data_IF_236257965838
#
_entry.id   IF_236257965838
#
_cell.length_a   1.000
_cell.length_b   1.000
_cell.length_c   1.000
_cell.angle_alpha   90.00
_cell.angle_beta   90.00
_cell.angle_gamma   90.00
#
_symmetry.space_group_name_H-M   'P 1'
#
loop_
_entity.id
_entity.type
_entity.pdbx_description
1 polymer ?
#
# COMPACT_ATOMS: atom_id res chain seq x y z
N UNK A 1 -1.21 -30.19 48.31
CA UNK A 1 -1.94 -29.11 48.56
C UNK A 1 -1.04 -28.05 48.62
N UNK A 2 -0.47 -27.29 47.63
CA UNK A 2 -0.18 -25.89 47.12
C UNK A 2 -0.63 -25.53 46.00
N UNK A 3 -1.75 -24.53 46.09
CA UNK A 3 -1.66 -23.90 45.20
C UNK A 3 -0.97 -23.13 44.45
N UNK A 4 -0.42 -23.07 43.08
CA UNK A 4 0.54 -22.43 42.64
C UNK A 4 -0.64 -20.78 41.95
N UNK A 5 -0.75 -19.80 42.74
CA UNK A 5 -1.26 -18.85 41.71
C UNK A 5 -0.94 -18.75 40.78
N UNK A 6 -2.17 -18.40 39.41
CA UNK A 6 -2.03 -18.28 38.03
C UNK A 6 -2.06 -16.39 38.45
N UNK A 7 -0.63 -15.64 38.34
CA UNK A 7 -0.29 -14.61 38.05
C UNK A 7 -1.26 -13.85 36.75
N UNK A 8 -2.35 -13.58 37.02
CA UNK A 8 -2.93 -12.99 35.84
C UNK A 8 -2.28 -11.79 35.95
N UNK A 9 -1.10 -11.17 35.14
CA UNK A 9 -0.58 -9.98 34.90
C UNK A 9 -1.25 -8.78 34.46
N UNK A 10 -1.75 -8.09 35.77
CA UNK A 10 -2.33 -7.06 35.46
C UNK A 10 -1.57 -5.81 34.38
N UNK A 11 -2.28 -5.58 33.24
CA UNK A 11 -1.46 -4.34 32.67
C UNK A 11 -2.06 -3.16 33.21
N UNK A 12 -0.99 -3.01 33.86
CA UNK A 12 -0.91 -1.65 34.37
C UNK A 12 -0.75 -0.58 33.07
N UNK A 13 -2.06 0.38 33.45
CA UNK A 13 -2.78 1.73 32.53
C UNK A 13 -1.74 2.17 33.10
N UNK A 14 -1.11 2.56 31.58
CA UNK A 14 0.59 3.92 31.69
C UNK A 14 -1.27 5.08 32.23
N UNK A 15 -0.31 5.41 33.18
CA UNK A 15 -0.72 6.99 33.86
C UNK A 15 -0.67 8.47 32.59
N UNK A 16 -1.35 8.80 32.50
CA UNK A 16 -0.83 10.52 31.36
C UNK A 16 -1.34 10.69 30.08
N UNK A 17 -1.02 11.32 29.04
CA UNK A 17 -1.60 11.44 27.81
C UNK A 17 -1.51 9.94 27.16
N UNK A 18 -0.33 9.21 27.06
CA UNK A 18 -0.88 8.18 26.22
C UNK A 18 -1.78 6.59 26.81
N UNK A 19 -1.97 6.77 27.95
CA UNK A 19 -2.97 6.06 29.04
C UNK A 19 -4.33 6.49 27.82
N UNK A 20 -4.41 7.85 27.95
CA UNK A 20 -5.86 8.94 27.20
C UNK A 20 -6.08 8.14 25.97
N UNK A 21 -4.64 8.05 25.50
CA UNK A 21 -4.10 7.61 23.88
C UNK A 21 -4.70 6.17 23.71
N UNK A 22 -4.38 5.18 24.47
CA UNK A 22 -4.01 3.87 24.37
C UNK A 22 -6.03 3.49 24.59
N UNK A 23 -6.31 4.18 26.00
CA UNK A 23 -7.86 4.06 26.32
C UNK A 23 -9.06 4.76 25.09
N UNK A 24 -8.63 5.51 23.96
CA UNK A 24 -9.39 6.14 23.66
C UNK A 24 -9.19 5.28 22.11
N UNK A 25 -7.83 4.16 21.95
CA UNK A 25 -7.85 3.88 20.48
C UNK A 25 -8.64 1.94 20.89
N UNK A 26 -8.50 1.76 22.44
CA UNK A 26 -9.07 0.63 22.70
C UNK A 26 -10.32 0.09 22.29
N UNK A 27 -11.08 1.91 22.17
CA UNK A 27 -12.84 2.00 22.55
C UNK A 27 -13.39 2.34 20.96
N UNK A 28 -12.00 2.18 20.05
CA UNK A 28 -12.57 2.55 18.80
C UNK A 28 -13.33 1.26 17.87
N UNK A 29 -14.68 1.11 17.53
CA UNK A 29 -14.97 0.01 17.15
C UNK A 29 -13.74 -0.29 15.63
N UNK A 30 -14.13 -1.76 15.20
CA UNK A 30 -13.62 -2.21 14.41
C UNK A 30 -13.82 -1.00 13.07
N UNK A 31 -13.09 -0.92 11.90
CA UNK A 31 -13.16 0.48 10.83
C UNK A 31 -14.77 0.21 10.06
N UNK A 32 -15.09 -0.99 10.00
CA UNK A 32 -16.46 -1.22 8.86
C UNK A 32 -17.66 -0.48 9.72
N UNK A 33 -17.85 -0.30 11.18
CA UNK A 33 -18.48 0.33 11.96
C UNK A 33 -18.72 1.43 12.29
N UNK A 34 -17.41 2.07 12.31
CA UNK A 34 -17.22 3.56 11.79
C UNK A 34 -17.69 4.05 10.71
N UNK A 35 -17.51 3.89 9.32
CA UNK A 35 -18.04 3.88 7.99
C UNK A 35 -19.35 4.02 8.76
N UNK A 36 -20.47 2.85 9.06
CA UNK A 36 -21.50 3.00 9.09
C UNK A 36 -21.87 4.29 10.24
N UNK A 37 -21.54 4.49 11.15
CA UNK A 37 -21.65 5.56 11.91
C UNK A 37 -21.61 6.94 11.25
N UNK A 38 -20.61 6.93 10.11
CA UNK A 38 -20.33 8.30 9.48
C UNK A 38 -21.77 8.12 8.45
N UNK A 39 -22.24 7.39 7.80
CA UNK A 39 -23.05 7.42 6.87
C UNK A 39 -24.10 7.48 7.83
N UNK A 40 -24.35 7.47 8.98
CA UNK A 40 -25.84 8.00 9.60
C UNK A 40 -25.41 9.47 10.16
N UNK A 41 -24.50 9.54 10.29
CA UNK A 41 -23.95 10.91 10.57
C UNK A 41 -24.15 12.17 9.67
N UNK A 42 -23.84 12.03 8.25
CA UNK A 42 -23.97 12.06 6.75
C UNK A 42 -25.74 12.26 6.71
N UNK A 43 -26.26 11.47 7.03
CA UNK A 43 -27.68 11.08 6.48
C UNK A 43 -28.78 12.35 7.64
N UNK A 44 -27.94 12.29 9.14
CA UNK A 44 -28.76 13.47 9.75
C UNK A 44 -28.14 14.76 9.78
N UNK A 45 -26.70 15.30 9.77
CA UNK A 45 -26.52 16.67 8.83
C UNK A 45 -26.82 16.56 7.47
N UNK A 46 -26.75 16.55 6.44
CA UNK A 46 -27.89 16.38 5.56
C UNK A 46 -29.30 16.62 5.33
N UNK A 47 -29.76 15.98 6.26
CA UNK A 47 -31.34 16.66 6.98
C UNK A 47 -31.58 17.87 7.33
N UNK A 48 -30.79 18.15 8.49
CA UNK A 48 -30.46 18.69 9.13
C UNK A 48 -30.36 20.39 8.23
N UNK A 49 -29.33 20.20 7.34
CA UNK A 49 -29.36 21.21 6.20
C UNK A 49 -30.18 21.25 5.28
N UNK A 50 -30.73 20.35 5.14
CA UNK A 50 -31.88 20.53 4.01
C UNK A 50 -33.29 21.58 4.74
N UNK A 51 -33.58 20.98 5.74
CA UNK A 51 -34.48 21.18 6.79
C UNK A 51 -34.04 23.28 7.26
N UNK A 52 -32.70 23.24 7.50
CA UNK A 52 -32.22 24.69 7.46
C UNK A 52 -32.55 25.85 6.47
N UNK A 53 -32.58 24.67 5.11
CA UNK A 53 -32.44 25.75 3.81
C UNK A 53 -31.15 25.96 3.61
N UNK A 54 -29.95 25.38 3.40
CA UNK A 54 -28.76 25.68 3.63
C UNK A 54 -28.51 26.08 2.43
N UNK A 55 -28.13 26.98 1.34
CA UNK A 55 -27.48 27.19 0.23
C UNK A 55 -26.03 27.40 -0.17
N UNK A 56 -24.91 27.46 -0.91
CA UNK A 56 -24.14 28.02 -0.96
C UNK A 56 -24.30 28.11 -3.03
N UNK A 57 -22.95 28.98 -3.29
CA UNK A 57 -22.76 29.56 -5.00
C UNK A 57 -21.49 28.50 -5.19
N UNK A 58 -21.99 27.41 -6.04
CA UNK A 58 -21.14 27.30 -6.90
C UNK A 58 -19.99 27.95 -7.15
N UNK A 59 -18.67 27.08 -6.96
CA UNK A 59 -17.70 28.34 -7.52
C UNK A 59 -17.12 28.12 -8.87
N UNK A 60 -17.62 27.37 -9.66
CA UNK A 60 -17.33 27.47 -10.61
C UNK A 60 -18.32 27.13 -12.17
N UNK A 61 -19.60 26.66 -11.56
CA UNK A 61 -20.69 26.56 -12.21
C UNK A 61 -21.89 27.41 -12.16
N UNK A 62 -22.12 28.11 -13.15
CA UNK A 62 -22.88 29.05 -13.49
C UNK A 62 -24.41 28.52 -14.02
N UNK A 63 -25.17 29.24 -13.93
CA UNK A 63 -26.62 29.15 -14.07
C UNK A 63 -26.56 29.47 -15.70
N UNK A 64 -28.07 29.14 -15.99
CA UNK A 64 -28.45 29.43 -17.73
C UNK A 64 -28.52 30.90 -17.52
N UNK A 65 -28.28 31.57 -16.91
CA UNK A 65 -28.15 33.16 -17.26
C UNK A 65 -26.85 33.50 -16.90
N UNK A 66 -25.90 32.93 -16.43
CA UNK A 66 -24.38 33.48 -16.46
C UNK A 66 -23.97 34.24 -14.63
N UNK A 67 -24.99 33.52 -14.25
CA UNK A 67 -24.35 34.07 -12.66
C UNK A 67 -24.18 32.64 -12.00
N UNK A 68 -23.04 32.51 -10.82
CA UNK A 68 -23.48 31.26 -10.15
C UNK A 68 -24.31 30.45 -9.64
N UNK A 69 -24.50 29.52 -10.08
CA UNK A 69 -25.02 28.65 -9.56
C UNK A 69 -25.54 28.42 -8.16
N UNK A 70 -27.15 28.11 -7.79
CA UNK A 70 -27.15 27.88 -5.96
C UNK A 70 -27.49 26.64 -6.06
N UNK A 71 -26.43 25.82 -5.29
CA UNK A 71 -26.84 24.46 -4.43
C UNK A 71 -27.21 24.66 -3.36
N UNK A 72 -28.59 24.19 -3.04
CA UNK A 72 -29.31 23.86 -2.40
C UNK A 72 -29.03 22.81 -1.60
N UNK A 73 -28.88 22.53 -0.26
CA UNK A 73 -28.73 21.60 0.83
C UNK A 73 -29.71 20.77 0.60
N UNK A 74 -29.39 18.79 -0.02
CA UNK A 74 -30.68 17.88 0.29
C UNK A 74 -30.38 17.07 1.01
N UNK A 75 -31.65 16.45 1.73
CA UNK A 75 -31.28 15.38 2.42
C UNK A 75 -31.20 14.21 2.16
N UNK A 76 -30.43 13.26 2.50
CA UNK A 76 -30.05 11.93 1.98
C UNK A 76 -31.09 10.84 2.18
N UNK A 77 -31.99 11.38 3.34
CA UNK A 77 -32.87 10.54 3.76
C UNK A 77 -34.73 10.81 2.69
N UNK A 78 -34.14 12.18 1.91
CA UNK A 78 -35.08 12.23 0.60
C UNK A 78 -35.84 10.96 0.49
N UNK A 79 -37.64 11.11 -0.70
CA UNK A 79 -38.20 9.85 -0.81
C UNK A 79 -36.88 9.68 -2.53
N UNK A 80 -36.26 10.76 -3.19
CA UNK A 80 -35.55 10.82 -4.07
C UNK A 80 -34.27 10.23 -4.05
N UNK A 81 -33.79 10.88 -3.06
CA UNK A 81 -32.34 10.47 -2.61
C UNK A 81 -32.10 8.64 -2.32
N UNK A 82 -33.29 8.17 -1.81
CA UNK A 82 -33.26 6.97 -1.00
C UNK A 82 -33.93 6.13 -2.48
N UNK A 83 -34.39 6.80 -3.60
CA UNK A 83 -34.95 6.23 -4.85
C UNK A 83 -33.36 5.95 -5.56
N UNK A 84 -33.06 7.56 -5.80
CA UNK A 84 -31.78 7.20 -6.38
C UNK A 84 -30.65 6.27 -6.22
N UNK A 85 -29.99 6.25 -4.34
CA UNK A 85 -29.55 5.46 -4.17
C UNK A 85 -29.81 3.71 -4.00
N UNK A 86 -31.20 3.19 -3.85
CA UNK A 86 -31.84 1.80 -4.06
C UNK A 86 -31.22 1.71 -5.53
N UNK A 87 -31.87 2.63 -6.31
CA UNK A 87 -31.98 1.98 -7.94
C UNK A 87 -31.09 2.26 -8.58
N UNK A 88 -30.20 3.07 -8.75
CA UNK A 88 -28.60 3.52 -9.17
C UNK A 88 -27.52 2.89 -8.04
N UNK A 89 -27.62 2.21 -7.24
CA UNK A 89 -27.04 1.73 -6.28
C UNK A 89 -25.86 0.71 -7.60
N UNK A 90 -25.95 -0.05 -7.97
CA UNK A 90 -24.55 -0.88 -9.11
C UNK A 90 -24.29 0.15 -9.56
N UNK A 91 -24.82 0.99 -10.46
CA UNK A 91 -23.93 2.37 -11.19
C UNK A 91 -23.33 3.09 -10.52
N UNK A 92 -23.98 3.49 -9.03
CA UNK A 92 -22.89 4.13 -8.30
C UNK A 92 -21.65 3.24 -7.67
N UNK A 93 -21.48 2.19 -7.13
CA UNK A 93 -20.98 0.92 -7.19
C UNK A 93 -19.53 1.07 -7.87
N UNK A 94 -19.96 0.55 -9.31
CA UNK A 94 -19.51 0.03 -10.12
C UNK A 94 -18.85 1.42 -10.94
N UNK A 95 -19.22 2.69 -10.97
CA UNK A 95 -18.42 3.82 -11.62
C UNK A 95 -17.68 5.04 -10.04
N UNK A 96 -17.57 4.24 -8.77
CA UNK A 96 -16.79 4.55 -7.95
C UNK A 96 -15.14 4.47 -8.28
N UNK A 97 -14.74 5.65 -9.09
CA UNK A 97 -13.60 5.61 -9.59
C UNK A 97 -12.75 4.73 -9.40
N UNK A 98 -11.64 4.87 -7.80
CA UNK A 98 -11.08 3.84 -7.24
C UNK A 98 -11.09 2.55 -7.36
N UNK A 99 -12.30 2.27 -7.62
CA UNK A 99 -12.71 0.82 -6.92
C UNK A 99 -11.83 -0.10 -8.49
N UNK A 100 -11.62 0.65 -9.39
CA UNK A 100 -11.06 -0.33 -10.56
C UNK A 100 -9.74 -0.56 -10.53
N UNK A 101 -8.65 0.82 -10.20
CA UNK A 101 -7.35 0.80 -9.46
C UNK A 101 -6.92 -0.12 -8.70
N UNK A 102 -8.17 -0.11 -7.72
CA UNK A 102 -7.28 -0.76 -6.07
C UNK A 102 -7.86 -2.40 -6.31
N UNK A 103 -8.85 -3.08 -7.25
CA UNK A 103 -9.05 -4.07 -7.53
C UNK A 103 -7.78 -4.86 -8.34
N UNK A 104 -7.28 -4.25 -9.39
CA UNK A 104 -6.60 -4.69 -10.50
C UNK A 104 -5.48 -4.64 -9.72
N UNK A 105 -4.78 -3.73 -8.73
CA UNK A 105 -3.93 -4.32 -8.18
C UNK A 105 -3.71 -4.65 -6.97
N UNK A 106 -4.93 -5.25 -6.31
CA UNK A 106 -4.89 -6.49 -5.16
C UNK A 106 -5.27 -7.92 -6.06
N UNK A 107 -5.96 -7.97 -7.13
CA UNK A 107 -5.83 -9.24 -8.11
C UNK A 107 -4.14 -9.29 -8.19
N UNK A 108 -3.61 -8.58 -8.58
CA UNK A 108 -2.19 -9.33 -8.76
C UNK A 108 -1.40 -9.48 -7.51
N UNK A 109 -1.52 -8.28 -6.49
CA UNK A 109 -0.98 -8.50 -5.49
C UNK A 109 -1.38 -10.11 -4.01
N UNK A 110 -2.60 -10.55 -4.77
CA UNK A 110 -3.27 -11.41 -4.12
C UNK A 110 -2.50 -12.62 -4.14
N UNK A 111 -2.54 -12.52 -5.71
CA UNK A 111 -1.49 -13.99 -6.68
C UNK A 111 -0.37 -14.14 -5.94
N UNK A 112 0.56 -12.99 -5.61
CA UNK A 112 2.08 -12.95 -5.13
C UNK A 112 2.24 -13.10 -3.80
N UNK A 113 1.07 -12.91 -2.81
CA UNK A 113 0.86 -13.19 -1.35
C UNK A 113 0.55 -14.71 -1.32
N UNK A 114 -0.37 -15.06 -2.11
CA UNK A 114 -0.90 -16.22 -2.66
C UNK A 114 0.28 -17.59 -2.22
N UNK A 115 1.02 -17.07 -3.51
CA UNK A 115 2.47 -17.61 -4.23
C UNK A 115 3.10 -17.87 -2.54
N UNK A 116 3.19 -17.02 -1.95
CA UNK A 116 4.67 -16.91 -0.56
C UNK A 116 5.38 -16.04 -0.96
N UNK A 117 5.10 -15.03 -2.57
CA UNK A 117 6.63 -14.51 -2.73
C UNK A 117 6.67 -13.50 -2.04
N UNK A 118 5.50 -12.52 -1.21
CA UNK A 118 6.22 -11.36 -0.13
C UNK A 118 6.70 -11.83 0.86
N UNK A 119 6.04 -13.28 1.98
CA UNK A 119 6.77 -13.57 2.84
C UNK A 119 8.36 -13.95 2.87
N UNK A 120 8.50 -14.69 1.64
CA UNK A 120 9.33 -15.12 1.42
C UNK A 120 10.76 -13.93 1.04
N UNK A 121 10.03 -13.16 0.00
CA UNK A 121 11.04 -11.91 -0.41
C UNK A 121 11.04 -10.95 1.14
N UNK A 122 10.39 -11.09 2.34
CA UNK A 122 10.49 -10.05 3.40
C UNK A 122 11.64 -10.51 4.49
N UNK A 123 11.20 -12.26 4.27
CA UNK A 123 12.66 -12.98 5.37
C UNK A 123 13.79 -12.92 4.37
N UNK A 124 13.97 -12.88 3.12
CA UNK A 124 15.22 -12.97 2.62
C UNK A 124 15.68 -11.49 3.41
N UNK A 125 15.05 -10.24 3.10
CA UNK A 125 15.60 -9.13 2.96
C UNK A 125 16.01 -8.69 4.44
N UNK A 126 15.42 -9.21 5.11
CA UNK A 126 15.56 -9.00 6.38
C UNK A 126 16.77 -10.38 7.31
N UNK A 127 16.73 -11.72 6.91
CA UNK A 127 17.53 -12.67 7.87
C UNK A 127 18.73 -12.52 7.20
N UNK A 128 19.79 -12.54 6.29
CA UNK A 128 21.01 -12.07 6.01
C UNK A 128 21.65 -10.19 6.56
N UNK A 129 20.82 -9.79 7.21
CA UNK A 129 21.47 -8.45 7.89
C UNK A 129 22.50 -8.82 9.05
N UNK A 130 23.40 -7.94 8.88
CA UNK A 130 24.29 -7.52 10.10
C UNK A 130 23.58 -7.11 10.99
N UNK A 131 24.11 -7.68 12.37
CA UNK A 131 23.23 -6.85 13.42
C UNK A 131 23.00 -5.85 13.79
N UNK A 132 24.30 -4.67 13.27
CA UNK A 132 24.14 -3.11 12.96
C UNK A 132 22.90 -2.73 12.32
N UNK A 133 22.75 -3.24 11.04
CA UNK A 133 21.93 -3.15 10.02
C UNK A 133 20.59 -3.51 10.09
N UNK A 134 20.26 -4.60 10.91
CA UNK A 134 19.37 -5.26 11.32
C UNK A 134 17.87 -4.27 11.89
N UNK A 135 17.83 -3.49 12.68
CA UNK A 135 16.75 -2.29 12.54
C UNK A 135 16.23 -1.50 11.59
N UNK A 136 17.43 -0.74 10.56
CA UNK A 136 17.31 -0.41 9.40
C UNK A 136 16.69 -1.52 8.61
N UNK A 137 17.47 -2.21 8.56
CA UNK A 137 16.89 -3.91 7.34
C UNK A 137 15.31 -3.87 7.50
N UNK A 138 15.06 -4.09 8.51
CA UNK A 138 13.33 -4.18 8.95
C UNK A 138 12.69 -3.41 9.05
N UNK A 139 13.26 -2.10 9.34
CA UNK A 139 12.02 -1.06 8.85
C UNK A 139 12.33 -0.46 7.65
N UNK A 140 12.91 -0.86 6.84
CA UNK A 140 13.42 -0.51 5.41
C UNK A 140 11.85 -1.48 4.78
N UNK A 141 12.12 -2.99 4.54
CA UNK A 141 11.39 -3.87 4.46
C UNK A 141 10.08 -3.87 5.04
N UNK A 142 9.43 -3.45 5.84
CA UNK A 142 8.86 -2.52 6.39
C UNK A 142 7.76 -1.75 5.64
N UNK A 143 8.18 -0.99 5.39
CA UNK A 143 7.80 0.28 4.50
C UNK A 143 7.38 -0.16 3.21
N UNK A 144 8.71 -0.72 2.54
CA UNK A 144 8.18 -1.18 1.33
C UNK A 144 7.31 -2.71 1.01
N UNK A 145 6.60 -3.26 2.37
CA UNK A 145 5.88 -4.53 2.71
C UNK A 145 4.53 -3.36 2.21
N UNK A 146 4.27 -2.32 2.22
CA UNK A 146 3.07 -1.86 2.01
C UNK A 146 2.53 -1.56 0.48
N UNK A 147 3.52 -2.14 -0.27
CA UNK A 147 3.13 -2.48 -1.52
C UNK A 147 2.88 -3.75 -1.72
N UNK A 148 2.69 -4.71 -0.74
CA UNK A 148 2.10 -5.89 -0.88
C UNK A 148 0.42 -5.57 0.11
N UNK A 149 -0.01 -4.53 0.68
CA UNK A 149 -0.72 -4.69 1.26
C UNK A 149 -0.85 -5.06 3.15
N UNK A 150 -1.88 -5.68 3.59
CA UNK A 150 -1.68 -5.75 4.26
C UNK A 150 -0.61 -7.13 5.19
N UNK A 151 -0.35 -7.89 4.02
CA UNK A 151 0.68 -8.96 4.51
C UNK A 151 1.80 -8.64 5.31
N UNK A 152 2.53 -7.53 5.34
CA UNK A 152 3.67 -7.05 5.67
C UNK A 152 3.39 -6.85 7.78
N UNK A 153 1.83 -6.70 7.76
CA UNK A 153 1.91 -6.59 9.16
C UNK A 153 1.43 -8.16 9.69
N UNK A 154 0.65 -8.98 9.01
CA UNK A 154 0.81 -10.25 9.23
C UNK A 154 2.00 -11.02 9.48
N UNK A 155 3.28 -10.85 8.34
CA UNK A 155 4.21 -11.73 8.18
C UNK A 155 5.46 -11.19 9.03
N UNK A 156 5.54 -9.76 8.47
CA UNK A 156 6.65 -8.84 9.04
C UNK A 156 6.85 -8.58 10.29
N UNK A 157 5.54 -8.04 11.58
CA UNK A 157 5.80 -7.84 12.44
C UNK A 157 5.94 -9.35 13.45
N UNK A 158 5.44 -10.07 13.44
CA UNK A 158 5.92 -11.31 14.06
C UNK A 158 7.24 -11.88 13.90
N UNK A 159 7.75 -11.90 12.33
CA UNK A 159 8.60 -12.09 11.89
C UNK A 159 10.03 -11.19 12.49
N UNK A 160 10.10 -9.42 12.77
CA UNK A 160 10.87 -9.05 13.26
C UNK A 160 11.86 -9.15 14.41
N UNK A 161 10.30 -10.43 15.25
CA UNK A 161 10.68 -10.56 17.09
C UNK A 161 11.44 -11.44 16.98
N UNK A 162 11.10 -12.24 15.82
CA UNK A 162 11.96 -14.11 16.28
C UNK A 162 13.46 -13.58 15.46
N UNK A 163 13.65 -12.62 14.47
CA UNK A 163 14.71 -12.46 13.88
C UNK A 163 15.52 -11.20 15.30
N UNK A 164 15.04 -10.65 15.76
CA UNK A 164 16.01 -9.99 16.29
C UNK A 164 16.53 -10.66 18.01
N UNK A 165 15.43 -11.66 18.49
CA UNK A 165 15.56 -12.51 19.18
C UNK A 165 17.12 -14.11 18.48
N UNK A 166 17.05 -13.98 17.60
CA UNK A 166 18.25 -15.10 16.86
C UNK A 166 19.40 -14.34 16.94
N UNK A 167 19.15 -12.64 16.70
CA UNK A 167 20.74 -11.71 16.93
C UNK A 167 20.84 -11.32 17.91
N UNK A 168 20.73 -12.14 19.24
CA UNK A 168 20.46 -11.84 20.58
C UNK A 168 20.32 -10.05 21.10
N UNK A 169 19.09 -9.81 20.01
CA UNK A 169 18.12 -8.19 20.62
C UNK A 169 17.04 -8.87 21.26
N UNK A 170 16.64 -7.71 21.60
CA UNK A 170 14.98 -7.77 22.73
C UNK A 170 14.35 -7.95 21.60
N UNK A 171 13.14 -8.96 21.67
CA UNK A 171 12.05 -9.12 20.62
C UNK A 171 11.30 -7.86 20.45
N UNK A 172 10.76 -7.33 21.24
CA UNK A 172 9.52 -6.18 21.31
C UNK A 172 10.53 -4.91 20.82
N UNK A 173 11.80 -4.72 20.43
CA UNK A 173 12.53 -3.93 19.74
C UNK A 173 11.96 -4.38 18.22
N UNK A 174 12.67 -5.42 18.04
CA UNK A 174 12.19 -5.98 16.57
C UNK A 174 10.71 -5.77 16.28
N UNK A 175 9.69 -6.25 16.57
CA UNK A 175 8.38 -6.34 16.51
C UNK A 175 7.93 -4.43 16.30
N UNK A 176 8.79 -3.62 17.28
CA UNK A 176 8.26 -2.24 17.20
C UNK A 176 8.66 -1.74 16.07
N UNK A 177 9.99 -1.96 15.91
CA UNK A 177 10.89 -1.42 14.85
C UNK A 177 9.99 -1.81 13.35
N UNK A 178 9.31 -3.33 13.59
CA UNK A 178 8.55 -3.39 11.71
C UNK A 178 7.10 -2.83 12.08
N UNK A 179 6.62 -2.58 13.43
CA UNK A 179 4.92 -1.79 13.55
C UNK A 179 5.08 -0.51 13.25
N UNK A 180 6.71 0.58 13.34
CA UNK A 180 6.90 1.38 13.36
C UNK A 180 7.11 1.76 11.95
N UNK A 181 7.69 0.71 11.09
CA UNK A 181 7.76 0.80 9.18
C UNK A 181 6.64 0.27 9.06
N UNK A 182 5.45 -0.73 9.19
CA UNK A 182 3.99 -0.80 8.54
C UNK A 182 3.28 0.31 8.50
N UNK A 183 2.98 0.64 10.09
CA UNK A 183 1.80 1.96 10.49
C UNK A 183 2.53 2.92 10.41
N UNK A 184 3.40 3.54 10.92
CA UNK A 184 3.83 5.03 10.84
C UNK A 184 4.48 5.22 9.43
N UNK A 185 5.38 4.23 8.77
CA UNK A 185 5.58 4.90 7.43
C UNK A 185 4.67 4.05 6.43
N UNK A 186 3.60 4.27 7.06
CA UNK A 186 2.50 2.98 6.00
C UNK A 186 2.64 4.16 4.53
N UNK A 187 2.76 5.69 4.09
CA UNK A 187 2.99 5.81 2.92
C UNK A 187 4.35 5.80 2.69
N UNK A 188 5.32 5.78 3.07
CA UNK A 188 6.82 5.83 2.81
C UNK A 188 6.80 4.98 2.10
N UNK A 189 7.01 5.03 0.80
CA UNK A 189 7.60 4.18 -0.43
C UNK A 189 8.71 4.68 -1.00
N UNK A 190 9.36 3.52 -1.93
CA UNK A 190 10.27 3.68 -3.13
C UNK A 190 9.45 3.82 -4.53
N UNK A 191 8.36 2.71 -4.11
CA UNK A 191 7.52 3.19 -5.80
C UNK A 191 6.42 3.23 -5.23
N UNK A 192 5.25 3.88 -5.92
CA UNK A 192 4.16 3.78 -5.93
C UNK A 192 3.18 2.29 -5.70
N UNK A 193 2.17 2.37 -5.31
CA UNK A 193 1.72 1.42 -4.69
C UNK A 193 -0.05 1.67 -4.75
N UNK A 194 -0.68 0.35 -4.39
CA UNK A 194 -2.31 0.44 -4.54
C UNK A 194 -2.93 1.33 -3.55
N UNK A 195 -2.14 2.37 -2.68
CA UNK A 195 -2.61 3.45 -2.10
C UNK A 195 -2.96 4.26 -2.50
N UNK A 196 -1.23 4.20 -3.50
CA UNK A 196 -1.49 5.57 -4.38
C UNK A 196 -2.71 5.90 -5.34
N UNK A 197 -2.25 4.62 -5.92
CA UNK A 197 -3.69 4.41 -6.75
C UNK A 197 -5.17 4.77 -6.37
N UNK A 198 -5.22 4.41 -4.92
CA UNK A 198 -6.76 4.73 -4.51
C UNK A 198 -6.63 6.20 -4.15
N UNK A 199 -5.85 7.13 -3.25
CA UNK A 199 -5.51 8.24 -3.53
C UNK A 199 -5.75 9.18 -4.65
N UNK A 200 -4.98 8.58 -5.67
CA UNK A 200 -5.38 9.20 -7.12
C UNK A 200 -6.53 9.13 -7.65
N UNK A 201 -7.22 8.14 -7.46
CA UNK A 201 -8.90 7.76 -7.94
C UNK A 201 -9.74 8.81 -7.02
N UNK A 202 -9.61 8.92 -5.62
CA UNK A 202 -10.42 9.82 -4.97
C UNK A 202 -10.18 10.94 -5.12
N UNK A 203 -8.67 11.57 -4.92
CA UNK A 203 -8.57 12.72 -5.79
C UNK A 203 -8.61 13.53 -6.81
N UNK A 204 -8.75 12.76 -7.36
CA UNK A 204 -8.98 13.18 -9.08
C UNK A 204 -10.47 13.21 -9.18
N UNK A 205 -11.26 12.63 -9.04
CA UNK A 205 -12.89 12.30 -8.53
C UNK A 205 -13.20 13.68 -7.95
N UNK A 206 -12.52 14.12 -7.14
CA UNK A 206 -12.98 15.29 -6.39
C UNK A 206 -12.88 16.77 -6.74
N UNK A 207 -11.59 16.72 -7.24
CA UNK A 207 -10.99 17.84 -8.14
C UNK A 207 -11.72 18.00 -9.58
N UNK A 208 -12.42 16.69 -10.15
CA UNK A 208 -13.36 17.39 -11.73
C UNK A 208 -14.87 17.42 -11.25
N UNK A 209 -15.23 17.25 -9.89
CA UNK A 209 -16.69 17.96 -9.53
C UNK A 209 -16.07 19.38 -9.74
N UNK A 210 -15.26 20.12 -10.02
CA UNK A 210 -14.84 21.54 -9.80
C UNK A 210 -14.65 21.86 -10.96
N UNK A 211 -13.57 21.16 -11.85
CA UNK A 211 -13.00 21.11 -12.91
C UNK A 211 -13.05 19.83 -13.70
N UNK A 212 -14.07 19.59 -14.46
CA UNK A 212 -14.03 18.23 -15.32
C UNK A 212 -13.10 17.90 -16.01
N UNK A 213 -12.00 18.54 -16.60
CA UNK A 213 -11.89 18.99 -17.60
C UNK A 213 -9.78 18.08 -16.71
N UNK A 214 -9.93 18.38 -15.36
CA UNK A 214 -8.49 18.01 -14.46
C UNK A 214 -7.99 16.48 -14.35
N UNK A 215 -7.04 16.45 -14.95
CA UNK A 215 -6.22 15.39 -14.79
C UNK A 215 -5.31 15.39 -13.51
N UNK A 216 -4.98 14.13 -13.35
CA UNK A 216 -4.24 14.00 -11.94
C UNK A 216 -2.94 12.80 -12.72
N UNK A 217 -2.01 12.71 -12.10
CA UNK A 217 -0.48 11.61 -12.59
C UNK A 217 -0.60 10.97 -10.93
N UNK A 218 -0.39 9.23 -11.15
CA UNK A 218 -0.34 8.40 -10.18
C UNK A 218 0.50 8.60 -9.35
N UNK A 219 1.62 8.88 -10.21
CA UNK A 219 2.95 8.99 -9.55
C UNK A 219 3.27 10.59 -8.99
N UNK A 220 2.39 11.46 -8.94
CA UNK A 220 2.09 12.71 -8.49
C UNK A 220 2.73 12.92 -7.37
N UNK A 221 2.46 12.14 -6.16
CA UNK A 221 2.58 12.06 -5.11
C UNK A 221 4.71 11.27 -4.98
N UNK A 222 4.84 10.73 -5.71
CA UNK A 222 5.89 10.09 -5.38
C UNK A 222 7.22 10.13 -5.23
N UNK A 223 7.63 11.45 -5.17
CA UNK A 223 8.78 12.33 -4.28
C UNK A 223 8.44 12.71 -3.14
N UNK A 224 7.79 12.86 -2.47
CA UNK A 224 7.00 12.93 -1.09
C UNK A 224 7.65 11.65 -0.48
N UNK A 225 6.63 10.82 -1.13
CA UNK A 225 6.77 8.86 -0.42
C UNK A 225 8.10 8.53 -0.05
N UNK A 226 8.66 9.25 -1.42
CA UNK A 226 10.18 8.28 -1.46
C UNK A 226 11.11 8.99 -0.25
N UNK A 227 11.18 10.18 -0.47
CA UNK A 227 12.05 11.29 0.70
C UNK A 227 10.98 10.66 2.41
N UNK A 228 9.91 10.76 2.25
CA UNK A 228 9.54 10.02 3.81
C UNK A 228 10.22 8.63 3.86
N UNK A 229 10.26 7.97 3.29
CA UNK A 229 11.19 6.66 3.37
C UNK A 229 12.35 7.28 3.90
N UNK A 230 13.50 7.90 3.23
CA UNK A 230 14.80 8.19 3.34
C UNK A 230 14.80 9.03 4.91
N UNK A 231 13.40 9.91 5.41
CA UNK A 231 13.05 10.28 6.54
C UNK A 231 12.70 9.59 7.88
N UNK A 232 11.82 8.34 7.47
CA UNK A 232 11.37 7.27 8.50
C UNK A 232 12.34 6.78 9.15
N UNK A 233 13.04 5.85 7.96
CA UNK A 233 14.18 4.86 7.95
C UNK A 233 15.26 5.04 9.49
N UNK A 234 16.12 6.74 9.47
CA UNK A 234 16.67 7.25 10.15
C UNK A 234 16.43 7.07 11.93
N UNK A 235 15.07 8.05 11.54
CA UNK A 235 14.29 7.90 12.99
C UNK A 235 13.95 6.59 13.71
N UNK A 236 13.34 5.84 12.78
CA UNK A 236 12.74 4.40 13.62
C UNK A 236 13.99 3.77 13.97
N UNK A 237 15.22 3.90 13.05
CA UNK A 237 16.32 3.04 13.53
C UNK A 237 16.91 3.62 14.84
N UNK A 238 17.28 5.19 14.78
CA UNK A 238 17.27 5.68 16.40
C UNK A 238 16.71 5.59 17.43
N UNK A 239 15.48 5.54 17.03
CA UNK A 239 14.24 5.66 18.23
C UNK A 239 14.62 4.24 19.06
N UNK A 240 14.50 3.25 18.06
CA UNK A 240 14.56 1.62 18.18
C UNK A 240 16.25 1.36 19.01
N UNK A 241 17.08 1.76 18.60
CA UNK A 241 18.58 1.41 19.35
C UNK A 241 18.95 2.03 19.89
N UNK A 242 18.24 3.41 20.21
CA UNK A 242 19.30 4.42 21.02
C UNK A 242 18.21 4.72 22.05
N UNK A 243 17.12 4.57 22.22
CA UNK A 243 15.70 4.81 23.05
C UNK A 243 14.92 3.52 23.53
N UNK A 244 14.52 2.52 22.43
CA UNK A 244 13.66 1.88 22.78
C UNK A 244 14.50 0.48 23.24
N UNK A 245 15.16 -0.09 22.68
CA UNK A 245 16.23 -1.31 23.01
C UNK A 245 16.47 -1.36 24.58
N UNK A 246 17.47 0.14 24.96
CA UNK A 246 17.89 0.13 26.19
C UNK A 246 16.92 0.22 27.33
N UNK A 247 15.98 0.72 27.32
CA UNK A 247 14.56 0.67 28.11
C UNK A 247 14.53 -0.50 28.47
N UNK A 248 14.54 -1.84 27.39
CA UNK A 248 13.72 -2.97 27.49
C UNK A 248 14.63 -4.42 28.25
N UNK A 249 15.84 -3.43 28.36
CA UNK A 249 17.46 -3.94 29.03
C UNK A 249 17.62 -5.11 27.68
N UNK A 250 18.17 -6.47 28.36
CA UNK A 250 19.32 -7.21 27.66
C UNK A 250 18.07 -8.55 27.52
N UNK A 251 17.91 -8.88 26.13
CA UNK A 251 17.41 -10.23 26.44
C UNK A 251 17.54 -11.22 26.71
N UNK A 252 17.47 -12.16 27.85
CA UNK A 252 17.76 -12.75 28.31
C UNK A 252 16.90 -14.66 28.23
N UNK A 253 16.05 -14.67 27.20
CA UNK A 253 15.32 -15.44 26.59
C UNK A 253 15.90 -16.11 26.24
N UNK A 254 15.52 -17.38 25.63
CA UNK A 254 15.71 -18.53 24.60
C UNK A 254 15.09 -17.63 23.10
N UNK A 255 15.42 -18.39 21.93
CA UNK A 255 14.38 -18.28 20.58
C UNK A 255 12.91 -18.10 21.00
N UNK A 256 12.33 -16.85 20.50
CA UNK A 256 10.78 -16.95 20.47
C UNK A 256 10.53 -18.13 20.07
N UNK A 257 9.58 -19.11 20.71
CA UNK A 257 8.84 -19.93 20.07
C UNK A 257 7.83 -19.91 18.70
N UNK A 258 8.40 -19.53 17.52
CA UNK A 258 7.70 -19.67 16.45
C UNK A 258 7.16 -20.65 16.17
N UNK A 259 5.87 -20.53 15.53
CA UNK A 259 5.19 -22.24 15.20
C UNK A 259 5.47 -23.57 15.55
N UNK A 260 4.26 -24.05 16.18
CA UNK A 260 4.59 -25.57 16.53
C UNK A 260 4.98 -26.12 15.24
N UNK A 261 5.15 -25.94 14.23
CA UNK A 261 5.21 -26.89 12.97
C UNK A 261 6.80 -26.61 12.28
N UNK A 262 7.93 -27.22 12.63
CA UNK A 262 9.49 -27.54 12.35
C UNK A 262 9.18 -26.52 10.63
N UNK A 263 8.28 -26.70 9.70
CA UNK A 263 8.36 -26.21 8.62
C UNK A 263 8.22 -24.77 8.14
N UNK A 264 7.44 -24.52 9.40
CA UNK A 264 7.53 -22.65 9.82
C UNK A 264 7.89 -21.93 10.57
N UNK A 265 9.42 -22.23 10.35
CA UNK A 265 10.50 -21.65 11.96
C UNK A 265 10.23 -20.14 10.81
N UNK A 266 10.05 -19.15 11.28
CA UNK A 266 10.27 -17.92 10.49
C UNK A 266 11.65 -17.17 10.82
N UNK A 267 12.86 -18.48 11.64
CA UNK A 267 13.74 -17.75 11.54
C UNK A 267 15.15 -18.96 11.18
N UNK A 268 14.63 -20.50 10.46
CA UNK A 268 15.32 -20.87 9.72
C UNK A 268 15.57 -20.15 8.54
N UNK A 269 16.89 -20.96 7.89
CA UNK A 269 17.33 -20.22 6.46
C UNK A 269 16.56 -20.70 5.46
N UNK A 270 16.53 -19.68 4.75
CA UNK A 270 15.62 -20.02 2.92
C UNK A 270 16.00 -20.87 2.48
N UNK A 271 14.92 -22.22 2.45
CA UNK A 271 15.24 -23.31 1.59
C UNK A 271 16.00 -23.37 0.23
N UNK A 272 16.44 -24.22 -0.44
CA UNK A 272 16.72 -24.45 -1.42
C UNK A 272 15.58 -23.86 -2.84
N UNK A 273 14.68 -24.39 -2.26
CA UNK A 273 13.36 -23.93 -3.21
C UNK A 273 12.60 -22.28 -3.24
N UNK A 274 12.88 -22.28 -2.01
CA UNK A 274 12.41 -20.52 -1.97
C UNK A 274 13.80 -19.75 -2.44
N UNK A 275 15.05 -19.72 -2.12
CA UNK A 275 16.02 -19.03 -2.97
C UNK A 275 15.48 -19.50 -4.50
N UNK A 276 15.05 -20.36 -4.96
CA UNK A 276 14.95 -21.00 -6.56
C UNK A 276 13.73 -19.93 -7.09
N UNK A 277 12.90 -19.62 -6.15
CA UNK A 277 11.38 -18.88 -6.18
C UNK A 277 11.92 -17.42 -6.47
N UNK A 278 12.44 -17.18 -5.79
CA UNK A 278 12.90 -15.66 -5.27
C UNK A 278 13.72 -15.32 -6.61
N UNK A 279 14.77 -15.91 -6.95
CA UNK A 279 15.31 -16.04 -8.51
C UNK A 279 14.75 -15.89 -9.60
N UNK A 280 13.46 -16.96 -9.64
CA UNK A 280 12.25 -17.32 -10.73
C UNK A 280 11.73 -15.67 -10.95
N UNK A 281 11.23 -15.40 -9.91
CA UNK A 281 10.39 -13.64 -9.47
C UNK A 281 11.23 -12.86 -9.72
N UNK A 282 12.59 -12.72 -9.44
CA UNK A 282 13.44 -11.46 -9.79
C UNK A 282 13.65 -11.32 -11.54
N UNK A 283 13.88 -12.88 -12.29
CA UNK A 283 14.14 -12.85 -13.86
C UNK A 283 12.77 -12.18 -13.91
N UNK A 284 11.72 -13.09 -13.92
CA UNK A 284 10.10 -12.58 -14.24
C UNK A 284 9.80 -11.23 -14.29
N UNK A 285 10.22 -9.98 -13.04
CA UNK A 285 10.23 -8.85 -12.64
C UNK A 285 10.94 -8.22 -13.57
N UNK A 286 12.29 -8.75 -13.86
CA UNK A 286 13.06 -7.75 -14.46
C UNK A 286 12.58 -7.76 -16.14
N UNK A 287 11.96 -8.93 -16.68
CA UNK A 287 11.63 -9.15 -18.15
C UNK A 287 10.20 -8.46 -17.78
N UNK A 288 9.33 -8.06 -16.98
CA UNK A 288 8.19 -7.12 -16.95
C UNK A 288 8.67 -5.82 -17.12
N UNK A 289 9.93 -5.24 -16.50
CA UNK A 289 9.97 -4.19 -16.22
C UNK A 289 10.81 -3.87 -17.66
N UNK A 290 11.56 -4.73 -18.25
CA UNK A 290 12.16 -4.56 -19.54
C UNK A 290 11.09 -4.09 -20.63
N UNK A 291 10.11 -4.72 -20.33
CA UNK A 291 8.93 -4.63 -21.77
C UNK A 291 8.05 -3.51 -21.46
N UNK A 292 8.23 -3.03 -19.96
CA UNK A 292 7.56 -1.42 -19.75
C UNK A 292 8.65 -0.73 -20.04
N UNK A 293 9.89 -0.43 -19.89
CA UNK A 293 10.30 -0.06 -20.63
C UNK A 293 10.87 -0.09 -22.28
N UNK A 294 10.82 -0.87 -22.69
CA UNK A 294 10.64 -1.03 -24.44
C UNK A 294 9.67 -0.13 -24.85
N UNK A 295 8.39 -0.77 -24.23
CA UNK A 295 7.01 -0.34 -24.46
C UNK A 295 6.84 1.56 -24.64
N UNK A 296 8.02 2.30 -23.53
CA UNK A 296 8.06 4.03 -23.20
C UNK A 296 8.91 4.28 -24.26
N UNK A 297 10.18 3.53 -24.15
CA UNK A 297 11.16 4.19 -25.03
C UNK A 297 11.45 3.32 -26.48
N UNK A 298 11.39 3.78 -27.70
CA UNK A 298 12.05 2.93 -28.94
C UNK A 298 13.58 2.74 -28.80
N UNK A 299 13.94 1.57 -27.93
CA UNK A 299 15.31 1.45 -28.11
C UNK A 299 16.06 1.05 -29.05
N UNK A 300 15.30 0.51 -30.46
CA UNK A 300 15.79 0.31 -31.64
C UNK A 300 15.99 1.56 -32.19
N UNK A 301 15.05 3.11 -32.04
CA UNK A 301 15.31 3.80 -32.80
C UNK A 301 16.74 4.48 -31.83
N UNK A 302 17.17 4.00 -30.89
CA UNK A 302 18.36 4.47 -29.99
C UNK A 302 19.47 4.26 -30.46
N UNK A 303 19.67 2.81 -30.88
CA UNK A 303 21.01 2.29 -31.75
C UNK A 303 21.19 3.19 -32.98
N UNK A 304 22.54 3.92 -32.77
CA UNK A 304 22.98 4.43 -34.10
C UNK A 304 23.84 3.89 -35.45
N UNK A 305 22.94 3.97 -35.72
CA UNK A 305 23.04 4.08 -37.61
C UNK A 305 22.05 2.67 -38.05
N UNK A 306 21.20 2.00 -37.18
CA UNK A 306 20.27 0.70 -37.50
C UNK A 306 19.35 1.61 -38.12
N UNK A 307 18.63 2.87 -38.10
CA UNK A 307 17.47 3.34 -38.71
C UNK A 307 16.41 2.97 -38.84
N UNK A 308 16.01 1.96 -37.89
CA UNK A 308 14.99 0.99 -37.58
C UNK A 308 13.92 1.67 -36.04
N UNK A 309 13.12 1.94 -36.19
CA UNK A 309 12.07 2.45 -35.20
C UNK A 309 10.73 0.70 -35.30
N UNK A 310 10.72 0.80 -34.19
CA UNK A 310 9.74 -0.02 -34.29
C UNK A 310 8.39 0.32 -33.86
N UNK A 311 8.03 1.40 -33.60
CA UNK A 311 6.88 2.60 -33.09
C UNK A 311 6.84 3.77 -34.23
N UNK A 312 7.99 3.58 -35.19
CA UNK A 312 7.85 5.12 -36.08
C UNK A 312 7.61 6.49 -35.59
N UNK A 313 8.37 6.37 -34.17
CA UNK A 313 8.18 7.60 -33.65
C UNK A 313 7.43 7.83 -32.43
N UNK A 314 6.17 6.78 -32.58
CA UNK A 314 5.30 6.80 -31.18
C UNK A 314 5.39 5.79 -30.38
N UNK A 315 6.15 5.64 -29.68
CA UNK A 315 6.06 4.64 -28.47
C UNK A 315 4.58 4.27 -27.65
N UNK A 316 4.09 3.75 -27.54
CA UNK A 316 2.85 3.40 -26.62
C UNK A 316 2.58 3.72 -25.42
N UNK A 317 3.75 4.25 -24.80
CA UNK A 317 3.57 4.48 -23.14
C UNK A 317 4.58 6.11 -23.30
N UNK A 318 4.74 6.45 -24.11
CA UNK A 318 5.22 7.92 -24.31
C UNK A 318 4.72 8.68 -25.71
N UNK A 319 4.18 9.80 -25.46
CA UNK A 319 3.23 10.68 -25.91
C UNK A 319 4.53 11.85 -27.13
N UNK A 320 5.23 11.04 -27.76
CA UNK A 320 6.19 12.68 -28.43
C UNK A 320 5.24 13.95 -28.96
N UNK A 321 3.86 13.70 -29.37
CA UNK A 321 3.34 14.92 -29.11
C UNK A 321 2.60 15.79 -28.49
N UNK A 322 3.48 15.15 -27.36
CA UNK A 322 3.05 16.28 -26.27
C UNK A 322 4.19 17.33 -26.25
N UNK A 323 5.25 16.81 -26.48
CA UNK A 323 6.71 17.58 -26.38
C UNK A 323 6.87 18.81 -27.45
N UNK A 324 5.81 18.72 -28.75
CA UNK A 324 5.45 19.89 -29.23
C UNK A 324 5.08 21.09 -28.70
N UNK A 325 4.27 21.08 -27.54
CA UNK A 325 4.02 22.35 -26.60
C UNK A 325 5.14 22.81 -26.20
N UNK A 326 5.14 24.23 -26.30
CA UNK A 326 6.75 24.89 -25.81
C UNK A 326 6.42 24.69 -24.35
N UNK A 327 5.35 24.79 -23.70
CA UNK A 327 5.59 24.55 -22.27
C UNK A 327 5.17 23.15 -21.58
N UNK A 328 5.42 22.71 -22.66
CA UNK A 328 5.41 21.35 -22.16
C UNK A 328 6.71 20.12 -21.77
N UNK A 329 6.52 19.73 -20.79
CA UNK A 329 7.83 19.11 -20.38
C UNK A 329 7.86 17.19 -20.52
N UNK A 330 9.06 16.62 -20.39
CA UNK A 330 9.07 15.11 -20.07
C UNK A 330 8.19 13.99 -19.50
N UNK A 331 7.87 15.07 -17.97
CA UNK A 331 6.80 14.73 -17.63
C UNK A 331 5.48 14.36 -17.96
N UNK A 332 5.06 15.52 -19.13
CA UNK A 332 3.58 15.35 -19.76
C UNK A 332 3.99 13.91 -20.78
N UNK A 333 4.80 13.96 -21.07
CA UNK A 333 4.85 13.05 -22.58
C UNK A 333 5.35 11.63 -21.56
N UNK A 334 5.16 11.60 -20.64
CA UNK A 334 5.57 10.37 -19.57
C UNK A 334 3.90 9.76 -19.58
N UNK A 335 2.88 10.86 -19.11
CA UNK A 335 1.46 10.77 -18.48
C UNK A 335 1.40 9.02 -19.06
N UNK A 336 1.20 8.74 -20.04
CA UNK A 336 0.69 7.04 -20.70
C UNK A 336 1.68 6.00 -20.09
N UNK A 337 2.85 6.33 -19.44
CA UNK A 337 4.02 5.19 -18.50
C UNK A 337 2.95 5.38 -17.28
N UNK A 338 2.97 6.42 -16.52
CA UNK A 338 2.37 6.40 -15.15
C UNK A 338 0.88 6.24 -14.87
N UNK A 339 0.45 6.35 -16.25
CA UNK A 339 -1.22 5.50 -16.33
C UNK A 339 -1.12 4.19 -16.06
N UNK A 340 -0.13 3.55 -17.22
CA UNK A 340 -0.13 1.97 -16.94
C UNK A 340 0.28 1.39 -15.95
N UNK A 341 0.66 1.81 -14.72
CA UNK A 341 1.19 1.69 -13.47
C UNK A 341 1.05 0.23 -13.12
N UNK A 342 -0.95 1.18 -13.14
CA UNK A 342 -1.82 0.43 -11.95
C UNK A 342 -1.66 -1.11 -12.67
N UNK A 343 -1.77 -1.20 -13.98
CA UNK A 343 -1.55 -2.53 -14.83
C UNK A 343 -0.48 -3.21 -14.86
N UNK A 344 0.50 -2.37 -14.96
CA UNK A 344 1.98 -2.89 -14.85
C UNK A 344 2.56 -3.37 -13.18
N UNK A 345 1.28 -3.04 -12.44
CA UNK A 345 1.52 -3.91 -10.97
C UNK A 345 1.04 -5.31 -11.06
N UNK A 346 -0.25 -5.15 -11.59
CA UNK A 346 -0.45 -6.31 -11.65
C UNK A 346 -0.17 -7.29 -12.11
N UNK A 347 0.33 -7.85 -14.02
CA UNK A 347 0.89 -8.18 -14.50
C UNK A 347 2.10 -8.55 -13.45
N UNK A 348 3.40 -7.47 -13.49
CA UNK A 348 4.36 -7.58 -12.43
C UNK A 348 4.05 -8.55 -11.55
N UNK A 349 3.08 -8.83 -10.35
CA UNK A 349 2.72 -9.47 -9.25
C UNK A 349 2.06 -10.89 -9.58
N UNK A 350 1.84 -10.72 -10.39
CA UNK A 350 1.05 -11.92 -11.44
C UNK A 350 2.27 -12.57 -11.66
N UNK A 351 3.15 -12.18 -12.77
CA UNK A 351 3.98 -12.93 -13.19
C UNK A 351 5.34 -13.20 -12.22
N UNK A 352 5.21 -12.50 -11.48
CA UNK A 352 6.45 -12.69 -10.10
C UNK A 352 6.02 -14.15 -9.37
N UNK A 353 4.46 -13.93 -8.71
CA UNK A 353 3.95 -14.58 -8.25
C UNK A 353 3.95 -16.27 -8.74
N UNK A 354 3.35 -15.86 -9.75
CA UNK A 354 3.50 -17.35 -10.21
C UNK A 354 4.98 -18.18 -10.55
N UNK A 355 5.62 -17.55 -11.14
CA UNK A 355 7.22 -17.82 -11.37
C UNK A 355 8.31 -18.36 -10.26
N UNK A 356 7.61 -17.02 -9.09
CA UNK A 356 7.76 -17.74 -7.62
C UNK A 356 7.36 -19.42 -6.85
N UNK A 357 6.24 -19.36 -7.47
CA UNK A 357 5.21 -20.28 -7.03
C UNK A 357 5.42 -21.68 -7.64
N UNK A 358 5.80 -21.91 -8.96
CA UNK A 358 6.26 -22.28 -9.61
C UNK A 358 7.45 -22.72 -9.48
N UNK A 359 8.91 -22.25 -9.36
CA UNK A 359 9.87 -22.65 -8.81
C UNK A 359 10.17 -22.95 -7.22
N UNK A 360 9.66 -22.27 -6.61
CA UNK A 360 9.40 -22.69 -5.13
C UNK A 360 8.51 -24.40 -4.67
N UNK A 361 7.69 -24.83 -5.64
CA UNK A 361 6.52 -25.40 -5.73
C UNK A 361 5.03 -25.30 -4.61
N UNK A 362 4.90 -24.16 -4.83
CA UNK A 362 4.24 -23.40 -3.82
C UNK A 362 2.54 -23.60 -5.05
N UNK A 363 2.52 -23.70 -5.57
CA UNK A 363 2.02 -23.63 -7.17
C UNK A 363 2.29 -24.53 -8.20
N UNK A 364 1.41 -25.38 -8.04
CA UNK A 364 1.77 -26.87 -8.92
C UNK A 364 0.61 -26.88 -9.54
N UNK A 365 -0.65 -26.42 -10.04
CA UNK A 365 -1.93 -26.20 -11.05
C UNK A 365 -2.49 -24.98 -11.23
N UNK A 366 -2.71 -24.88 -12.48
CA UNK A 366 -3.36 -23.97 -12.16
C UNK A 366 -4.71 -23.40 -11.45
N UNK A 367 -5.22 -24.24 -10.32
CA UNK A 367 -6.74 -24.04 -9.82
C UNK A 367 -5.62 -23.64 -8.33
N UNK A 368 -4.39 -23.48 -7.93
CA UNK A 368 -3.55 -23.16 -6.83
C UNK A 368 -3.58 -21.68 -6.93
N UNK A 369 -3.88 -21.07 -7.98
CA UNK A 369 -3.52 -19.35 -8.53
C UNK A 369 -5.10 -19.20 -8.34
N UNK A 370 -6.22 -19.46 -8.81
CA UNK A 370 -7.59 -19.45 -8.48
C UNK A 370 -8.70 -19.09 -7.67
N UNK A 371 -7.95 -20.40 -6.74
CA UNK A 371 -8.65 -20.19 -5.35
C UNK A 371 -8.30 -19.41 -4.11
#
# INVERSE_FOLDING_TARGET
MSETGRDTGQVEHQKGVLGLIERAGNKLPDPAFIFFYLIIVMAVVSTIAAFAQISVLHPTRLDANGAPDVVNAVSALSPDSLRHLLVEMPDIFTGFHPLGYVLVVMLGAGVAERAGLFGTAMRAAVSDAPRILLTPAVALAAMMGNLAADAAYVVLIPLAGVIFAAAGRHPIAGIAAAFAGVSGGFSANLLPGQLDALLFGVTEEAVQALDPNWTMNIAGNWYFIAVMTFIFLPVIWFVTDRILEPRLGQWTGGAVAGSTDEDDDPSAPLTAAQKRGLGAAGLASLAIIAVWLFLTVDLLALIPGLGVSLYGGNAPLFDEAALLDPEANIAVALVPFFQSLVAGFMILFVCAGVAYGRAAGTINDHRDVVE
#
